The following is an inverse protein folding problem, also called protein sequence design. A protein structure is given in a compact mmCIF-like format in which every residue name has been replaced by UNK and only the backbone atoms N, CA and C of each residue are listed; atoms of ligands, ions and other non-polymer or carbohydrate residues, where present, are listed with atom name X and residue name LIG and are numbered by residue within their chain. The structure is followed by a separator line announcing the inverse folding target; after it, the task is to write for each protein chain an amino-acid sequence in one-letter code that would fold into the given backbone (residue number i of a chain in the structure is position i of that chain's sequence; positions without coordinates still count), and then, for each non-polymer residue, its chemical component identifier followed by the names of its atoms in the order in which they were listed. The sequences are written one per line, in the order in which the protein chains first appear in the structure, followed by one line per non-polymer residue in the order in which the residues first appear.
data_IF_091313161729
#
_entry.id   IF_091313161729
#
_cell.length_a   1.000
_cell.length_b   1.000
_cell.length_c   1.000
_cell.angle_alpha   90.00
_cell.angle_beta   90.00
_cell.angle_gamma   90.00
#
_symmetry.space_group_name_H-M   'P 1'
#
loop_
_entity.id
_entity.type
_entity.pdbx_description
1 polymer ?
#
# COMPACT_ATOMS: atom_id res chain seq x y z
N UNK A 1 -30.61 11.52 8.37
CA UNK A 1 -30.27 11.24 7.34
C UNK A 1 -30.06 9.31 7.73
N UNK A 2 -30.81 9.01 6.17
CA UNK A 2 -30.84 7.26 6.18
C UNK A 2 -29.85 7.05 5.59
N UNK A 3 -28.98 6.04 6.03
CA UNK A 3 -27.97 5.22 5.15
C UNK A 3 -28.41 4.68 4.02
N UNK A 4 -27.62 4.78 3.15
CA UNK A 4 -28.08 3.65 1.77
C UNK A 4 -28.23 2.13 2.22
N UNK A 5 -29.25 1.74 1.30
CA UNK A 5 -29.38 0.22 1.51
C UNK A 5 -27.76 -0.52 1.32
N UNK A 6 -27.00 -0.01 1.04
CA UNK A 6 -25.90 -0.82 0.27
C UNK A 6 -24.97 0.23 0.42
N UNK A 7 -23.83 -0.38 0.96
CA UNK A 7 -22.32 0.73 1.32
C UNK A 7 -21.12 -0.05 0.46
N UNK A 8 -20.33 0.18 -0.17
CA UNK A 8 -19.01 0.11 -0.03
C UNK A 8 -17.87 0.85 0.86
N UNK A 9 -17.07 0.13 1.36
CA UNK A 9 -16.68 0.55 2.34
C UNK A 9 -15.21 -0.36 2.03
N UNK A 10 -13.54 0.49 2.50
CA UNK A 10 -12.76 0.48 2.53
C UNK A 10 -12.23 -0.74 3.91
N UNK A 11 -11.36 -1.94 3.64
CA UNK A 11 -11.32 -2.86 4.72
C UNK A 11 -10.79 -2.58 5.95
N UNK A 12 -9.94 -1.58 5.84
CA UNK A 12 -9.19 -0.38 7.15
C UNK A 12 -9.71 0.34 7.78
N UNK A 13 -10.83 0.38 7.14
CA UNK A 13 -12.31 1.44 8.14
C UNK A 13 -13.58 0.57 8.50
N UNK A 14 -13.95 -0.63 7.93
CA UNK A 14 -14.93 -1.13 8.08
C UNK A 14 -14.99 -1.29 9.99
N UNK A 15 -14.33 -2.14 10.38
CA UNK A 15 -13.99 -2.76 11.87
C UNK A 15 -14.13 -1.29 12.33
N UNK A 16 -14.08 -0.34 12.69
CA UNK A 16 -14.06 1.06 13.41
C UNK A 16 -15.92 1.51 13.52
N UNK A 17 -16.14 1.23 12.09
CA UNK A 17 -17.94 1.34 11.87
C UNK A 17 -18.67 0.23 12.38
N UNK A 18 -18.17 -0.87 12.13
CA UNK A 18 -19.11 -2.05 12.93
C UNK A 18 -18.99 -2.00 14.56
N UNK A 19 -17.90 -2.11 15.05
CA UNK A 19 -17.51 -1.55 16.33
C UNK A 19 -18.51 -0.96 17.32
N UNK A 20 -18.88 0.34 16.07
CA UNK A 20 -19.49 1.47 16.90
C UNK A 20 -20.89 1.38 16.44
N UNK A 21 -21.06 0.67 15.47
CA UNK A 21 -22.71 0.80 15.22
C UNK A 21 -22.52 -0.95 14.64
N UNK A 22 -23.23 -1.87 15.58
CA UNK A 22 -23.24 -3.47 14.98
C UNK A 22 -24.45 -3.62 14.28
N UNK A 23 -25.73 -2.86 15.38
CA UNK A 23 -26.60 -2.82 14.27
C UNK A 23 -27.41 -2.07 13.14
N UNK A 24 -25.94 -1.69 12.62
CA UNK A 24 -26.10 -1.07 10.93
C UNK A 24 -25.81 -1.95 10.15
N UNK A 25 -25.47 -3.01 10.23
CA UNK A 25 -24.85 -3.99 9.10
C UNK A 25 -25.74 -5.58 9.49
N UNK A 26 -26.06 -5.92 8.40
CA UNK A 26 -26.74 -7.11 8.00
C UNK A 26 -25.42 -8.12 7.89
N UNK A 27 -26.16 -9.51 8.62
CA UNK A 27 -25.28 -10.50 8.89
C UNK A 27 -25.46 -11.16 7.70
N UNK A 28 -24.24 -11.89 7.04
CA UNK A 28 -24.80 -12.28 5.66
C UNK A 28 -24.44 -13.83 5.31
N UNK A 29 -24.92 -14.51 7.00
CA UNK A 29 -24.99 -16.01 7.08
C UNK A 29 -25.97 -16.84 6.18
N UNK A 30 -26.95 -15.93 6.12
CA UNK A 30 -28.47 -16.97 5.42
C UNK A 30 -28.19 -16.33 3.54
N UNK A 31 -27.30 -15.68 3.25
CA UNK A 31 -27.24 -15.57 1.51
C UNK A 31 -26.35 -16.81 1.30
N UNK A 32 -27.12 -16.94 -0.13
CA UNK A 32 -26.06 -17.75 -0.80
C UNK A 32 -25.04 -17.17 -1.55
N UNK A 33 -24.30 -17.30 -0.83
CA UNK A 33 -22.36 -16.65 -1.03
C UNK A 33 -21.14 -17.73 -1.30
N UNK A 34 -20.85 -18.06 -2.39
CA UNK A 34 -19.67 -19.29 -2.36
C UNK A 34 -18.39 -18.70 -1.76
N UNK A 35 -18.12 -19.09 -0.06
CA UNK A 35 -17.21 -17.96 0.22
C UNK A 35 -15.80 -18.54 0.05
N UNK A 36 -15.81 -19.82 -0.47
CA UNK A 36 -14.41 -20.53 -1.02
C UNK A 36 -14.59 -19.46 -2.06
N UNK A 37 -14.58 -19.07 -2.92
CA UNK A 37 -13.95 -18.15 -4.29
C UNK A 37 -13.31 -16.58 -3.51
N UNK A 38 -13.43 -16.17 -2.69
CA UNK A 38 -12.28 -15.38 -2.35
C UNK A 38 -12.01 -15.96 -0.81
N UNK A 39 -10.28 -15.16 -1.23
CA UNK A 39 -9.08 -15.21 -0.51
C UNK A 39 -9.30 -15.23 1.25
N UNK A 40 -8.99 -16.08 1.96
CA UNK A 40 -9.33 -16.01 3.51
C UNK A 40 -8.60 -14.83 3.94
N UNK A 41 -7.80 -13.92 3.65
CA UNK A 41 -6.98 -13.22 4.58
C UNK A 41 -8.59 -12.15 3.98
N UNK A 42 -8.70 -11.48 2.77
CA UNK A 42 -9.53 -10.43 1.83
C UNK A 42 -10.97 -10.78 2.86
N UNK A 43 -11.26 -12.12 3.18
CA UNK A 43 -12.54 -12.28 4.57
C UNK A 43 -12.22 -11.85 5.23
N UNK A 44 -11.51 -12.04 6.10
CA UNK A 44 -11.55 -11.34 7.41
C UNK A 44 -11.12 -10.05 7.74
N UNK A 45 -11.40 -9.54 7.00
CA UNK A 45 -11.54 -7.43 6.94
C UNK A 45 -12.74 -7.44 7.21
N UNK A 46 -13.66 -8.03 6.88
CA UNK A 46 -14.95 -7.85 6.45
C UNK A 46 -15.77 -8.84 7.79
N UNK A 47 -15.44 -9.31 8.40
CA UNK A 47 -15.60 -11.06 9.41
C UNK A 47 -15.35 -10.22 10.96
N UNK A 48 -16.52 -10.54 11.56
CA UNK A 48 -16.02 -10.54 13.15
C UNK A 48 -17.03 -11.45 14.04
N UNK A 49 -16.09 -12.57 14.65
CA UNK A 49 -16.24 -13.94 14.98
C UNK A 49 -17.09 -14.81 14.00
N UNK A 50 -16.30 -15.34 13.22
CA UNK A 50 -16.77 -15.87 11.78
C UNK A 50 -17.94 -15.64 11.58
N UNK A 51 -18.54 -14.33 11.67
CA UNK A 51 -19.52 -14.19 10.84
C UNK A 51 -18.90 -13.03 9.26
N UNK A 52 -19.53 -13.00 8.63
CA UNK A 52 -19.63 -12.61 7.22
C UNK A 52 -20.51 -10.90 7.39
N UNK A 53 -20.09 -10.00 7.16
CA UNK A 53 -20.76 -8.59 6.74
C UNK A 53 -20.59 -8.34 5.86
N UNK A 54 -19.37 -8.37 4.65
CA UNK A 54 -19.08 -7.66 3.82
C UNK A 54 -18.88 -8.73 2.83
N UNK A 55 -19.02 -8.56 1.27
CA UNK A 55 -19.18 -9.31 0.14
C UNK A 55 -17.66 -8.70 -0.62
N UNK A 56 -16.45 -9.29 -0.49
CA UNK A 56 -15.03 -8.73 -0.84
C UNK A 56 -15.59 -7.62 -2.32
N UNK A 57 -15.03 -6.90 -2.70
CA UNK A 57 -14.93 -6.53 -4.14
C UNK A 57 -13.50 -6.55 -4.60
N UNK A 58 -12.64 -5.96 -4.31
CA UNK A 58 -11.53 -5.38 -4.86
C UNK A 58 -10.28 -6.03 -3.60
N UNK A 59 -9.06 -6.50 -3.91
CA UNK A 59 -7.78 -5.74 -2.91
C UNK A 59 -6.76 -5.17 -3.48
N UNK A 60 -6.56 -4.51 -2.22
CA UNK A 60 -5.29 -3.58 -2.38
C UNK A 60 -3.68 -4.42 -2.52
N UNK A 61 -3.58 -5.52 -3.15
CA UNK A 61 -2.32 -5.98 -3.23
C UNK A 61 -0.92 -5.11 -3.39
N UNK A 62 -0.46 -4.94 -2.45
CA UNK A 62 0.82 -3.97 -2.94
C UNK A 62 1.73 -4.20 -4.13
N UNK A 63 1.93 -3.19 -5.19
CA UNK A 63 2.72 -3.20 -6.21
C UNK A 63 3.53 -2.58 -6.11
N UNK A 64 4.86 -2.43 -6.93
CA UNK A 64 5.67 -1.43 -6.96
C UNK A 64 5.77 -0.87 -8.79
N UNK A 65 5.58 0.39 -9.23
CA UNK A 65 5.66 0.72 -10.41
C UNK A 65 6.58 1.88 -10.58
N UNK A 66 7.68 1.65 -11.85
CA UNK A 66 8.81 2.35 -12.41
C UNK A 66 8.36 3.11 -13.54
N UNK A 67 8.65 4.56 -14.12
CA UNK A 67 9.14 4.87 -15.28
C UNK A 67 10.33 4.25 -16.09
N UNK A 68 10.22 3.17 -17.02
CA UNK A 68 11.13 2.42 -17.27
C UNK A 68 12.39 3.88 -18.31
N UNK A 69 11.81 4.33 -18.73
CA UNK A 69 12.56 5.76 -19.53
C UNK A 69 13.66 6.48 -18.22
N UNK A 70 12.89 6.91 -17.12
CA UNK A 70 13.66 7.44 -16.49
C UNK A 70 14.80 6.43 -15.62
N UNK A 71 14.21 5.26 -15.57
CA UNK A 71 15.62 4.36 -15.21
C UNK A 71 16.78 4.24 -15.96
N UNK A 72 16.48 3.96 -17.20
CA UNK A 72 17.28 4.12 -18.70
C UNK A 72 18.08 4.93 -18.63
N UNK A 73 17.29 6.10 -18.17
CA UNK A 73 18.41 7.87 -18.03
C UNK A 73 19.33 7.37 -17.07
N UNK A 74 18.85 6.79 -15.88
CA UNK A 74 20.11 6.67 -15.04
C UNK A 74 21.14 5.27 -14.91
N UNK A 75 20.39 4.45 -16.50
CA UNK A 75 21.19 3.49 -16.78
C UNK A 75 20.99 1.80 -15.76
N UNK A 76 19.49 1.68 -15.27
CA UNK A 76 19.11 0.82 -14.76
C UNK A 76 17.23 0.35 -15.32
N UNK A 77 17.24 -0.79 -14.84
CA UNK A 77 16.29 -1.51 -15.83
C UNK A 77 15.33 -1.69 -14.61
N UNK A 78 14.19 -2.18 -15.04
CA UNK A 78 12.90 -3.15 -14.32
C UNK A 78 13.74 -4.13 -13.36
N UNK A 79 14.34 -5.28 -13.87
CA UNK A 79 15.41 -6.13 -13.04
C UNK A 79 16.04 -5.75 -12.16
N UNK A 80 16.53 -4.67 -12.17
CA UNK A 80 17.53 -4.31 -11.25
C UNK A 80 16.67 -3.68 -9.79
N UNK A 81 15.06 -3.42 -10.07
CA UNK A 81 14.26 -3.12 -8.96
C UNK A 81 13.26 -4.32 -8.59
N UNK A 82 13.55 -5.33 -8.91
CA UNK A 82 12.95 -6.91 -8.69
C UNK A 82 13.39 -7.60 -7.56
N UNK A 83 12.46 -7.89 -6.74
CA UNK A 83 12.57 -9.02 -5.53
C UNK A 83 14.13 -8.06 -4.43
N UNK A 84 14.47 -6.49 -4.60
CA UNK A 84 15.37 -6.38 -3.93
C UNK A 84 14.65 -6.05 -2.43
N UNK A 85 16.24 -5.38 -1.76
CA UNK A 85 15.71 -5.21 -0.48
C UNK A 85 15.68 -3.35 -0.06
N UNK A 86 15.25 -2.56 0.75
CA UNK A 86 14.73 -1.27 0.79
C UNK A 86 16.27 -0.63 0.77
N UNK A 87 17.43 -0.70 1.53
CA UNK A 87 19.05 -0.77 1.14
C UNK A 87 19.37 -0.97 -0.18
N UNK A 88 19.18 -1.41 -0.94
CA UNK A 88 19.06 -1.52 -2.33
C UNK A 88 18.48 -0.64 -2.99
N UNK A 89 17.46 -0.50 -2.63
CA UNK A 89 16.59 0.70 -3.60
C UNK A 89 17.25 2.30 -3.03
N UNK A 90 17.16 1.93 -1.83
CA UNK A 90 17.97 3.37 -1.08
C UNK A 90 19.44 3.74 -2.00
N UNK A 91 20.04 2.60 -2.29
CA UNK A 91 21.25 2.80 -3.39
C UNK A 91 21.13 3.09 -4.55
N UNK A 92 20.20 3.01 -5.24
CA UNK A 92 19.79 3.14 -6.57
C UNK A 92 18.67 4.41 -6.68
N UNK A 93 18.15 4.52 -5.70
CA UNK A 93 17.08 5.90 -6.01
C UNK A 93 18.28 6.90 -5.38
N UNK A 94 19.56 7.05 -4.59
CA UNK A 94 20.37 8.27 -4.50
C UNK A 94 21.29 8.24 -6.04
N UNK A 95 21.22 7.49 -6.87
CA UNK A 95 21.71 7.39 -8.05
C UNK A 95 21.13 7.98 -8.87
N UNK A 96 19.95 7.91 -8.90
CA UNK A 96 18.53 8.28 -9.91
C UNK A 96 18.84 9.14 -9.98
N UNK A 97 18.62 9.76 -8.30
CA UNK A 97 18.70 11.31 -8.19
C UNK A 97 19.79 11.70 -8.68
N UNK A 98 21.15 11.71 -8.36
CA UNK A 98 22.10 12.55 -8.50
C UNK A 98 22.16 12.21 -10.34
N UNK A 99 21.90 11.30 -11.28
CA UNK A 99 22.06 11.47 -12.48
C UNK A 99 20.36 12.28 -13.47
N UNK A 100 19.76 12.56 -12.82
CA UNK A 100 18.21 12.58 -13.06
C UNK A 100 17.70 13.82 -12.94
N UNK A 101 18.25 13.93 -11.50
CA UNK A 101 17.25 15.06 -10.50
C UNK A 101 15.73 14.63 -10.29
N UNK A 102 16.03 13.34 -10.47
CA UNK A 102 14.46 12.91 -10.50
C UNK A 102 14.30 11.79 -9.03
N UNK A 103 13.35 11.84 -8.14
CA UNK A 103 13.60 11.20 -7.34
C UNK A 103 12.50 9.79 -7.63
N UNK A 104 13.26 8.68 -7.01
CA UNK A 104 12.77 7.00 -7.00
C UNK A 104 11.59 6.77 -6.51
N UNK A 105 10.84 7.22 -5.72
CA UNK A 105 9.96 7.41 -5.02
C UNK A 105 9.08 8.17 -4.89
N UNK A 106 7.79 8.58 -4.64
CA UNK A 106 6.98 9.56 -3.83
C UNK A 106 6.01 9.03 -2.71
N UNK A 107 5.85 9.76 -1.91
CA UNK A 107 5.00 9.23 -1.02
C UNK A 107 4.46 10.62 -0.01
N UNK A 108 2.98 10.31 0.41
CA UNK A 108 1.70 11.43 1.38
C UNK A 108 2.61 11.08 2.79
N UNK A 109 3.06 12.57 2.89
CA UNK A 109 3.89 12.69 4.39
C UNK A 109 2.66 12.45 5.62
N UNK A 110 1.52 12.68 5.29
CA UNK A 110 0.04 12.34 6.13
C UNK A 110 -0.73 11.26 6.39
N UNK A 111 -0.50 10.20 5.29
CA UNK A 111 -1.28 9.32 5.21
C UNK A 111 -0.60 7.66 5.72
N UNK A 112 1.23 7.63 6.07
CA UNK A 112 1.98 6.58 6.64
C UNK A 112 1.96 5.07 5.50
N UNK A 113 0.85 5.21 4.26
CA UNK A 113 0.66 4.18 3.65
C UNK A 113 2.32 3.05 3.53
N UNK A 114 3.41 3.83 2.85
CA UNK A 114 3.95 3.02 2.41
C UNK A 114 4.94 2.59 3.92
N UNK A 115 5.06 3.39 5.08
CA UNK A 115 5.29 3.02 6.30
C UNK A 115 4.33 2.04 6.74
N UNK A 116 3.47 1.29 6.53
CA UNK A 116 2.64 0.40 6.92
C UNK A 116 2.19 -0.09 6.02
N UNK A 117 2.88 -0.63 4.94
CA UNK A 117 2.99 -1.41 4.20
C UNK A 117 4.75 -1.93 4.46
N UNK A 118 5.63 -1.09 4.38
CA UNK A 118 6.76 -1.76 4.85
C UNK A 118 6.74 -2.77 6.48
N UNK A 119 5.83 -2.07 7.42
CA UNK A 119 6.00 -3.06 8.53
C UNK A 119 5.05 -4.39 8.29
N UNK A 120 3.71 -3.83 7.28
CA UNK A 120 2.97 -5.40 7.26
C UNK A 120 3.57 -6.42 6.19
N UNK A 121 4.73 -5.77 5.43
CA UNK A 121 5.63 -6.71 4.82
C UNK A 121 6.45 -7.60 5.69
N UNK A 122 6.90 -7.33 7.00
CA UNK A 122 7.52 -7.52 8.05
C UNK A 122 6.56 -8.77 8.90
N UNK A 123 5.30 -9.07 8.73
CA UNK A 123 4.28 -9.39 9.24
C UNK A 123 4.14 -9.05 10.63
N UNK A 124 4.23 -7.32 10.84
CA UNK A 124 3.98 -6.79 11.99
C UNK A 124 3.19 -6.14 11.96
N UNK A 125 2.26 -5.14 13.19
CA UNK A 125 1.63 -4.12 12.96
C UNK A 125 1.80 -3.00 14.01
N UNK A 126 0.96 -2.15 14.35
CA UNK A 126 1.15 -0.85 15.39
C UNK A 126 0.11 -1.56 16.36
N UNK A 127 -0.77 -2.95 16.46
CA UNK A 127 -1.59 -3.40 17.22
C UNK A 127 -1.22 -4.85 17.70
N UNK A 128 -0.96 -4.97 19.06
CA UNK A 128 -0.83 -6.28 19.31
C UNK A 128 -1.82 -7.59 19.41
N UNK A 129 -1.52 -8.62 19.64
CA UNK A 129 -2.66 -9.92 19.84
C UNK A 129 -3.68 -9.59 20.34
N UNK A 130 -3.52 -8.77 21.15
CA UNK A 130 -4.77 -8.33 22.08
C UNK A 130 -5.75 -7.07 21.84
N UNK A 131 -5.23 -6.27 20.77
CA UNK A 131 -5.79 -5.62 19.89
C UNK A 131 -5.15 -4.42 21.19
N UNK A 132 -4.34 -3.90 21.44
CA UNK A 132 -3.84 -2.63 21.90
C UNK A 132 -2.62 -2.17 20.80
N UNK A 133 -2.96 -0.90 21.58
CA UNK A 133 -1.62 0.06 20.70
C UNK A 133 0.02 -0.56 21.02
N UNK A 134 0.45 -0.82 20.00
CA UNK A 134 2.20 -1.79 20.09
C UNK A 134 2.52 -0.76 19.18
N UNK A 135 3.06 0.32 19.76
CA UNK A 135 4.41 1.38 18.91
C UNK A 135 5.41 1.35 19.92
N UNK A 136 5.52 1.20 21.15
CA UNK A 136 6.47 1.41 21.99
C UNK A 136 6.82 -0.20 22.10
N UNK A 137 8.55 -0.14 21.95
CA UNK A 137 9.36 -1.12 22.03
C UNK A 137 8.73 -2.06 20.81
N UNK A 138 8.14 -1.98 19.44
CA UNK A 138 8.13 -2.66 18.81
C UNK A 138 8.97 -2.24 17.91
N UNK A 139 10.52 -3.14 17.89
CA UNK A 139 11.65 -3.03 17.13
C UNK A 139 11.63 -3.31 15.33
N UNK A 140 10.39 -3.88 15.04
CA UNK A 140 9.96 -3.81 13.48
C UNK A 140 9.49 -2.48 13.60
N UNK A 141 8.68 -1.78 13.71
CA UNK A 141 8.03 -0.72 13.50
C UNK A 141 9.14 0.37 13.42
N UNK A 142 10.39 0.50 14.63
CA UNK A 142 11.14 1.30 14.68
C UNK A 142 12.04 1.40 13.61
N UNK A 143 12.42 0.37 13.24
CA UNK A 143 13.60 -0.13 11.71
C UNK A 143 13.12 0.44 10.62
N UNK A 144 11.81 0.14 10.28
CA UNK A 144 10.90 0.95 9.00
C UNK A 144 10.55 2.33 9.13
N UNK A 145 10.36 2.83 10.37
CA UNK A 145 10.48 4.06 10.59
C UNK A 145 12.10 4.73 10.29
N UNK A 146 13.14 4.10 10.81
CA UNK A 146 14.35 4.42 10.27
C UNK A 146 14.69 4.59 9.42
N UNK A 147 14.07 3.57 8.63
CA UNK A 147 14.93 3.37 7.27
C UNK A 147 14.21 4.42 5.96
N UNK A 148 12.30 4.52 6.28
CA UNK A 148 12.02 5.35 5.67
C UNK A 148 12.16 7.16 6.06
N UNK A 149 13.20 7.51 7.16
CA UNK A 149 13.66 8.86 7.11
C UNK A 149 14.63 8.74 6.99
N UNK A 150 15.75 7.77 6.86
CA UNK A 150 16.78 7.67 5.69
C UNK A 150 16.51 7.55 4.29
N UNK A 151 15.11 7.03 3.61
CA UNK A 151 14.79 7.45 1.65
C UNK A 151 14.34 8.62 2.03
N UNK A 152 14.10 9.38 3.00
CA UNK A 152 13.36 10.81 2.35
C UNK A 152 15.02 11.78 2.76
N UNK A 153 15.47 11.82 3.69
CA UNK A 153 16.93 12.67 4.00
C UNK A 153 18.09 12.46 2.98
N UNK A 154 18.13 10.93 2.13
CA UNK A 154 18.92 11.10 1.28
C UNK A 154 18.57 11.18 -0.10
N UNK A 155 17.06 12.14 -0.47
CA UNK A 155 16.53 12.39 -1.83
C UNK A 155 16.09 11.41 -2.72
N UNK A 156 15.63 9.86 -1.37
CA UNK A 156 15.10 8.60 -2.84
C UNK A 156 13.50 8.66 -3.02
N UNK A 157 13.03 9.46 -1.55
CA UNK A 157 11.95 9.67 -1.59
C UNK A 157 11.15 11.03 -1.34
N UNK A 158 10.41 11.55 -2.56
CA UNK A 158 10.00 12.95 -2.67
C UNK A 158 8.41 12.97 -1.57
N UNK A 159 8.44 13.75 -0.23
CA UNK A 159 6.95 13.41 0.25
C UNK A 159 6.47 14.82 0.08
N UNK A 160 4.87 14.51 -0.26
CA UNK A 160 4.29 15.68 -0.70
C UNK A 160 2.70 15.77 0.25
N UNK A 161 1.80 16.63 0.67
CA UNK A 161 1.21 17.08 1.62
C UNK A 161 -0.31 15.87 1.14
N UNK A 162 -0.93 15.73 0.23
CA UNK A 162 -1.66 15.10 -0.05
C UNK A 162 -2.02 14.31 -1.35
N UNK A 163 -3.44 14.02 -2.09
CA UNK A 163 -3.29 12.93 -3.33
C UNK A 163 -3.30 13.81 -4.41
N UNK A 164 -3.64 15.19 -4.43
CA UNK A 164 -3.32 15.46 -5.32
C UNK A 164 -2.27 15.99 -5.96
N UNK A 165 -1.17 16.26 -4.85
CA UNK A 165 0.68 16.32 -5.24
C UNK A 165 0.83 14.94 -5.23
N UNK A 166 0.62 14.04 -4.59
CA UNK A 166 0.89 12.88 -5.28
C UNK A 166 0.85 12.14 -6.71
N UNK A 167 -0.19 12.12 -7.42
CA UNK A 167 -0.56 12.08 -8.47
C UNK A 167 0.09 13.36 -9.59
N UNK A 168 0.10 14.33 -9.42
CA UNK A 168 0.42 15.49 -10.27
C UNK A 168 2.31 15.40 -9.98
N UNK A 169 2.72 14.77 -9.07
CA UNK A 169 4.29 14.49 -8.84
C UNK A 169 4.74 13.23 -9.77
N UNK A 170 3.74 12.16 -10.07
CA UNK A 170 3.94 10.93 -10.71
C UNK A 170 3.96 11.34 -12.25
N UNK A 171 2.81 12.13 -12.41
CA UNK A 171 2.02 12.46 -13.86
C UNK A 171 2.97 13.65 -14.58
N UNK A 172 3.92 14.53 -13.42
CA UNK A 172 4.52 15.27 -14.14
C UNK A 172 6.10 14.35 -14.51
N UNK A 173 6.40 13.40 -14.51
CA UNK A 173 7.50 12.55 -13.88
C UNK A 173 8.67 13.25 -12.91
N UNK A 174 8.09 14.03 -11.96
CA UNK A 174 9.08 14.11 -11.33
C UNK A 174 9.37 12.75 -9.95
N UNK A 175 8.99 12.03 -9.92
CA UNK A 175 9.40 11.02 -8.84
C UNK A 175 9.02 9.62 -10.71
N UNK A 176 9.93 8.68 -10.21
CA UNK A 176 10.09 7.63 -11.45
C UNK A 176 9.21 6.64 -11.01
N UNK A 177 8.59 6.50 -9.67
CA UNK A 177 8.36 5.37 -8.85
C UNK A 177 7.29 5.77 -8.21
N UNK A 178 6.03 4.59 -8.24
CA UNK A 178 5.32 4.47 -6.67
C UNK A 178 5.32 3.14 -6.14
N UNK A 179 5.56 3.08 -5.17
CA UNK A 179 4.72 1.65 -4.10
C UNK A 179 3.40 2.53 -3.26
N UNK A 180 2.47 1.16 -3.69
CA UNK A 180 0.82 1.74 -3.79
C UNK A 180 -0.08 0.08 -4.18
N UNK A 181 -1.18 -0.02 -3.77
CA UNK A 181 -1.94 -0.87 -3.88
C UNK A 181 -2.23 -0.95 -5.74
N UNK A 182 -2.76 -1.57 -5.97
CA UNK A 182 -2.63 -2.51 -7.02
C UNK A 182 -4.05 -1.48 -7.96
N UNK A 183 -4.84 -0.81 -7.36
CA UNK A 183 -5.83 0.18 -7.92
C UNK A 183 -4.87 1.52 -7.92
N UNK A 184 -3.83 1.73 -7.99
CA UNK A 184 -2.98 2.58 -8.68
C UNK A 184 -2.97 2.50 -9.67
N UNK A 185 -2.40 1.66 -10.58
CA UNK A 185 -2.84 1.64 -12.02
C UNK A 185 -3.90 2.35 -13.01
N UNK A 186 -4.89 2.26 -12.48
CA UNK A 186 -6.15 3.37 -13.05
C UNK A 186 -5.37 4.25 -13.33
N UNK A 187 -4.63 4.96 -12.24
CA UNK A 187 -4.43 6.57 -12.06
C UNK A 187 -3.04 6.94 -13.31
N UNK A 188 -1.97 5.64 -13.17
CA UNK A 188 -1.27 5.68 -13.84
C UNK A 188 -1.36 5.44 -15.54
N UNK A 189 -2.45 4.49 -16.37
CA UNK A 189 -2.93 4.17 -17.34
C UNK A 189 -3.34 5.93 -18.30
N UNK A 190 -4.47 6.50 -16.97
CA UNK A 190 -5.12 7.30 -17.47
C UNK A 190 -4.38 8.63 -17.61
N UNK A 191 -2.63 8.49 -18.26
CA UNK A 191 -1.53 9.46 -18.32
C UNK A 191 -1.18 9.17 -19.40
N UNK A 192 -1.78 10.15 -21.01
CA UNK A 192 -2.10 9.54 -22.23
C UNK A 192 -0.45 9.39 -22.96
N UNK A 193 0.60 10.62 -22.61
CA UNK A 193 1.70 10.56 -22.65
C UNK A 193 2.88 9.60 -21.77
N UNK A 194 2.19 8.79 -20.98
CA UNK A 194 2.77 8.44 -20.42
C UNK A 194 2.97 6.55 -20.60
N UNK A 195 1.90 6.51 -21.53
CA UNK A 195 1.28 5.03 -22.21
C UNK A 195 2.30 4.24 -22.41
N UNK A 196 2.75 2.84 -22.21
CA UNK A 196 3.44 2.00 -22.09
C UNK A 196 4.97 2.30 -21.92
N UNK A 197 5.19 3.39 -20.83
CA UNK A 197 6.47 3.53 -19.89
C UNK A 197 6.70 3.47 -18.67
N UNK A 198 5.37 2.86 -17.89
CA UNK A 198 5.66 1.86 -16.78
C UNK A 198 5.26 0.82 -16.72
N UNK A 199 6.29 -0.07 -15.82
CA UNK A 199 6.56 -1.23 -15.90
C UNK A 199 6.21 -1.44 -14.10
N UNK A 200 5.58 -2.90 -13.94
CA UNK A 200 5.02 -3.19 -12.56
C UNK A 200 5.82 -4.57 -11.86
N UNK A 201 6.41 -4.39 -10.21
CA UNK A 201 7.31 -5.19 -10.21
C UNK A 201 6.91 -5.38 -8.67
N UNK A 202 7.86 -6.27 -7.76
CA UNK A 202 6.82 -6.24 -6.23
C UNK A 202 7.68 -5.25 -5.40
N UNK A 203 7.03 -4.62 -4.48
CA UNK A 203 7.91 -3.63 -3.39
C UNK A 203 8.52 -4.28 -2.84
N UNK A 204 10.08 -3.28 -2.48
CA UNK A 204 11.20 -4.06 -1.87
C UNK A 204 10.98 -4.15 -0.52
N UNK A 205 11.65 -5.04 0.32
CA UNK A 205 11.43 -5.89 1.22
C UNK A 205 12.66 -5.57 2.69
N UNK A 206 12.46 -5.17 3.62
CA UNK A 206 13.02 -4.77 4.67
C UNK A 206 14.10 -5.62 5.08
N UNK A 207 15.49 -4.84 5.59
CA UNK A 207 16.90 -6.01 5.40
C UNK A 207 16.88 -6.26 6.90
N UNK A 208 17.02 -7.43 7.17
CA UNK A 208 17.66 -7.83 8.15
C UNK A 208 16.15 -8.24 9.02
N UNK A 209 15.44 -8.32 8.73
CA UNK A 209 13.93 -8.89 9.41
C UNK A 209 13.93 -10.29 8.57
N UNK A 210 13.82 -11.57 9.63
CA UNK A 210 13.23 -12.71 9.21
C UNK A 210 12.24 -12.71 7.86
N UNK A 211 11.17 -11.88 8.76
CA UNK A 211 9.71 -12.18 8.39
C UNK A 211 9.31 -11.30 7.15
N UNK A 212 10.33 -10.76 6.63
CA UNK A 212 9.98 -9.52 5.91
C UNK A 212 10.08 -10.40 4.22
N UNK A 213 9.21 -9.77 3.52
CA UNK A 213 8.66 -10.07 2.27
C UNK A 213 8.52 -9.25 1.51
N UNK A 214 8.50 -9.11 0.35
CA UNK A 214 8.23 -8.16 -0.87
C UNK A 214 6.80 -7.67 -1.27
N UNK A 215 6.24 -8.54 0.00
CA UNK A 215 4.30 -8.38 -0.39
C UNK A 215 3.65 -7.39 0.63
N UNK A 216 2.81 -7.05 0.61
CA UNK A 216 1.97 -6.63 1.73
C UNK A 216 0.71 -5.64 0.93
N UNK A 217 -0.04 -4.91 1.66
CA UNK A 217 -1.53 -4.89 1.00
C UNK A 217 -1.68 -2.97 1.89
N UNK A 218 -1.93 -2.68 0.88
CA UNK A 218 -2.72 -1.06 1.00
C UNK A 218 -4.12 -1.05 0.06
N UNK A 219 -5.57 -0.81 1.06
CA UNK A 219 -6.62 -0.41 0.56
C UNK A 219 -6.88 -2.03 0.46
N UNK A 220 -8.13 -1.69 -0.66
CA UNK A 220 -9.27 -2.97 -0.92
C UNK A 220 -10.51 -2.90 0.31
N UNK A 221 -12.15 -3.25 -0.80
CA UNK A 221 -13.02 -2.90 -0.02
C UNK A 221 -14.15 -3.71 -0.16
N UNK A 222 -15.03 -3.64 0.83
CA UNK A 222 -15.90 -4.96 0.47
C UNK A 222 -17.82 -4.05 0.51
N UNK A 223 -18.69 -5.22 0.09
CA UNK A 223 -20.04 -4.42 0.00
C UNK A 223 -20.49 -4.71 1.42
N UNK A 224 -21.90 -3.73 1.34
CA UNK A 224 -21.70 -3.97 3.02
C UNK A 224 -23.68 -3.84 2.95
N UNK A 225 -24.52 -4.74 3.85
CA UNK A 225 -25.92 -4.50 3.68
C UNK A 225 -26.23 -3.89 4.68
N UNK A 226 -26.86 -1.93 4.55
CA UNK A 226 -27.31 -1.75 5.92
C UNK A 226 -28.37 -2.45 6.65
#
# INVERSE_FOLDING_TARGET
STLPDIVLMQDNSYQKYLKSYPDAFTDLKDMDINWDDFGKLKQSYSMVDDTHYGVPFDNGATIACYRTDILEEAGYTIDDLTDITWSKFEEIGKDVHEKTGKYLLTSEATGGDTLMMMIQSCGANFVNEDGEAYIVGNDVAEKCVDLYVDLVKNDVVKLVNNWDEYVSTITSGEAAGIVNGNWITATLMGTEDQKGLWQITTMPKVDGVDTATNYANNGGSSWYIT
#
